data_IF_152877946185
#
_entry.id   IF_152877946185
#
_cell.length_a   1.000
_cell.length_b   1.000
_cell.length_c   1.000
_cell.angle_alpha   90.00
_cell.angle_beta   90.00
_cell.angle_gamma   90.00
#
_symmetry.space_group_name_H-M   'P 1'
#
loop_
_entity.id
_entity.type
_entity.pdbx_description
1 polymer ?
#
# COMPACT_ATOMS: atom_id res chain seq x y z
N UNK A 1 11.43 -4.23 24.61
CA UNK A 1 10.64 -4.21 23.12
C UNK A 1 9.40 -2.82 23.11
N UNK A 2 9.31 -1.97 22.03
CA UNK A 2 8.55 -1.09 21.93
C UNK A 2 7.23 -1.25 21.84
N UNK A 3 6.05 -1.24 22.01
CA UNK A 3 4.51 -1.81 21.48
C UNK A 3 4.20 -0.77 20.37
N UNK A 4 3.80 -1.06 19.35
CA UNK A 4 3.43 -0.34 17.90
C UNK A 4 1.73 -0.87 17.60
N UNK A 5 1.01 0.76 17.71
CA UNK A 5 -0.20 0.14 17.13
C UNK A 5 0.06 1.28 14.65
N UNK A 6 -0.53 0.65 14.61
CA UNK A 6 -0.25 0.60 13.04
C UNK A 6 -1.93 1.47 12.41
N UNK A 7 -1.81 2.37 11.93
CA UNK A 7 -3.06 2.82 12.05
C UNK A 7 -2.90 3.21 10.72
N UNK A 8 -3.84 2.44 9.83
CA UNK A 8 -4.55 2.89 8.01
C UNK A 8 -5.53 2.34 7.12
N UNK A 9 -5.86 2.45 6.35
CA UNK A 9 -6.78 1.26 5.28
C UNK A 9 -6.93 0.44 4.77
N UNK A 10 -6.10 -0.62 4.76
CA UNK A 10 -5.58 -1.54 5.05
C UNK A 10 -5.20 -1.82 3.14
N UNK A 11 -3.70 -1.27 3.39
CA UNK A 11 -3.23 -0.88 2.23
C UNK A 11 -1.30 -0.79 2.27
N UNK A 12 -1.24 0.68 2.56
CA UNK A 12 0.10 1.08 3.26
C UNK A 12 0.61 0.59 4.79
N UNK A 13 -0.70 0.47 5.54
CA UNK A 13 -0.09 -0.30 6.94
C UNK A 13 0.24 -1.47 6.61
N UNK A 14 -0.38 -2.49 6.07
CA UNK A 14 0.20 -4.15 5.73
C UNK A 14 1.26 -4.01 5.08
N UNK A 15 1.76 -2.86 3.98
CA UNK A 15 2.79 -2.79 3.30
C UNK A 15 4.31 -2.70 4.43
N UNK A 16 3.61 -1.54 5.19
CA UNK A 16 4.69 -0.96 6.03
C UNK A 16 5.12 -2.01 7.37
N UNK A 17 3.91 -2.93 8.11
CA UNK A 17 4.14 -3.91 8.27
C UNK A 17 5.33 -4.63 8.31
N UNK A 18 4.52 -5.42 6.84
CA UNK A 18 5.45 -6.76 6.14
C UNK A 18 7.11 -5.96 5.87
N UNK A 19 7.53 -4.70 5.47
CA UNK A 19 8.82 -4.60 5.09
C UNK A 19 9.64 -4.29 6.41
N UNK A 20 9.02 -3.09 7.07
CA UNK A 20 9.93 -3.06 8.26
C UNK A 20 9.61 -3.24 9.60
N UNK A 21 8.67 -3.83 10.40
CA UNK A 21 7.93 -4.45 11.55
C UNK A 21 7.95 -6.03 11.90
N UNK A 22 7.48 -6.97 10.66
CA UNK A 22 7.15 -8.36 10.59
C UNK A 22 8.28 -9.08 11.35
N UNK A 23 9.73 -8.46 11.24
CA UNK A 23 11.34 -9.18 11.64
C UNK A 23 11.57 -8.23 12.63
N UNK A 24 11.38 -7.26 13.20
CA UNK A 24 11.97 -6.06 13.87
C UNK A 24 12.20 -6.76 15.31
N UNK A 25 12.97 -7.29 15.81
CA UNK A 25 13.18 -7.57 17.16
C UNK A 25 12.98 -6.55 18.68
N UNK A 26 12.94 -5.21 18.15
CA UNK A 26 12.83 -4.51 19.05
C UNK A 26 11.64 -3.83 18.89
N UNK A 27 10.55 -4.14 18.47
CA UNK A 27 9.40 -3.65 17.88
C UNK A 27 8.50 -4.57 17.99
N UNK A 28 7.32 -4.32 18.42
CA UNK A 28 5.93 -5.85 18.36
C UNK A 28 4.72 -4.59 17.68
N UNK A 29 4.01 -5.13 16.87
CA UNK A 29 2.94 -4.68 16.24
C UNK A 29 1.53 -5.01 17.08
N UNK A 30 1.35 -4.70 18.18
CA UNK A 30 0.08 -5.17 18.65
C UNK A 30 -1.64 -4.88 18.30
N UNK A 31 -1.88 -3.98 17.11
CA UNK A 31 -2.72 -3.89 16.96
C UNK A 31 -2.66 -3.44 15.15
N UNK A 32 -3.08 -3.66 14.35
CA UNK A 32 -3.79 -2.57 13.05
C UNK A 32 -5.32 -1.53 13.41
N UNK A 33 -5.54 -0.46 13.01
CA UNK A 33 -6.38 0.17 13.66
C UNK A 33 -7.02 0.41 11.82
N UNK A 34 -8.61 0.33 11.52
CA UNK A 34 -9.11 0.76 10.32
C UNK A 34 -10.13 1.58 11.03
N UNK A 35 -10.69 3.05 10.00
CA UNK A 35 -11.67 3.37 9.57
C UNK A 35 -12.77 2.63 9.29
N UNK A 36 -14.36 2.96 9.56
CA UNK A 36 -15.30 1.56 9.47
C UNK A 36 -15.00 1.68 7.33
N UNK A 37 -14.10 0.76 7.05
CA UNK A 37 -14.29 0.14 5.61
C UNK A 37 -14.94 -1.28 5.88
N UNK A 38 -15.99 -1.34 5.05
CA UNK A 38 -16.53 -3.02 4.79
C UNK A 38 -15.84 -3.91 5.24
N UNK A 39 -16.49 -4.52 5.68
CA UNK A 39 -15.32 -5.96 5.95
C UNK A 39 -13.82 -5.85 6.49
N UNK A 40 -13.85 -4.66 6.87
CA UNK A 40 -12.12 -4.80 7.49
C UNK A 40 -11.85 -4.90 9.20
N UNK A 41 -12.40 -4.10 9.88
CA UNK A 41 -12.79 -3.72 10.96
C UNK A 41 -13.31 -5.13 11.99
N UNK A 42 -12.34 -5.38 13.06
CA UNK A 42 -12.43 -6.98 13.64
C UNK A 42 -12.01 -8.01 13.20
N UNK A 43 -11.06 -7.81 12.06
CA UNK A 43 -10.93 -9.10 11.27
C UNK A 43 -9.17 -9.09 12.03
N UNK A 44 -8.86 -10.27 11.72
CA UNK A 44 -7.00 -10.49 12.31
C UNK A 44 -6.31 -10.66 10.71
N UNK A 45 -5.54 -9.70 10.94
CA UNK A 45 -4.65 -9.94 9.93
C UNK A 45 -3.85 -11.42 10.17
N UNK A 46 -3.54 -12.21 8.77
CA UNK A 46 -3.14 -13.34 9.35
C UNK A 46 -1.98 -14.25 9.79
N UNK A 47 -1.93 -15.27 10.54
CA UNK A 47 -0.45 -15.96 10.72
C UNK A 47 0.09 -16.16 9.82
N UNK A 48 -0.39 -16.35 8.52
CA UNK A 48 0.39 -16.68 7.33
C UNK A 48 0.87 -15.50 6.83
N UNK A 49 0.65 -14.19 7.07
CA UNK A 49 0.94 -13.03 6.48
C UNK A 49 2.28 -12.50 7.33
N UNK A 50 1.84 -12.75 9.00
CA UNK A 50 2.58 -12.09 10.17
C UNK A 50 3.73 -12.80 10.47
N UNK A 51 4.03 -13.99 10.53
CA UNK A 51 5.20 -14.89 10.64
C UNK A 51 5.20 -14.91 11.43
N UNK A 52 6.96 -16.02 11.86
CA UNK A 52 6.91 -16.40 13.54
C UNK A 52 6.32 -15.98 14.23
N UNK A 53 6.57 -14.71 14.40
CA UNK A 53 6.70 -13.64 16.11
C UNK A 53 5.10 -13.36 16.05
N UNK A 54 4.02 -13.56 15.05
CA UNK A 54 2.55 -13.46 15.50
C UNK A 54 1.48 -14.51 14.89
N UNK A 55 2.21 -15.91 15.72
CA UNK A 55 1.31 -16.92 15.51
C UNK A 55 -0.45 -16.78 15.70
N UNK A 56 -0.79 -15.95 16.34
CA UNK A 56 -2.17 -15.77 16.26
C UNK A 56 -2.90 -14.82 15.14
N UNK A 57 -1.50 -13.98 14.64
CA UNK A 57 -2.31 -12.77 13.89
C UNK A 57 -1.89 -11.66 14.38
N UNK A 58 -2.50 -10.33 13.86
CA UNK A 58 -2.59 -9.36 14.31
C UNK A 58 -3.88 -8.79 14.16
N UNK A 59 -4.68 -8.73 15.15
CA UNK A 59 -6.05 -7.90 15.36
C UNK A 59 -6.23 -6.31 14.77
N UNK A 60 -7.47 -6.30 14.17
CA UNK A 60 -7.66 -4.96 13.36
C UNK A 60 -8.52 -4.34 14.08
N UNK A 61 -8.69 -3.29 14.58
CA UNK A 61 -9.28 -2.79 15.65
C UNK A 61 -10.11 -1.25 15.23
N UNK A 62 -10.77 -0.81 15.34
CA UNK A 62 -11.68 0.34 15.55
C UNK A 62 -10.46 1.49 15.56
N UNK A 63 -10.50 2.40 14.67
CA UNK A 63 -9.45 3.24 15.33
C UNK A 63 -10.49 4.96 15.74
N UNK A 64 -11.68 4.36 15.91
CA UNK A 64 -12.56 5.05 16.95
C UNK A 64 -12.28 5.26 18.15
N UNK A 65 -11.44 3.66 18.83
CA UNK A 65 -10.91 3.28 19.95
C UNK A 65 -9.42 3.50 20.26
N UNK A 66 -8.82 4.51 19.04
CA UNK A 66 -7.31 4.13 19.18
C UNK A 66 -6.83 4.95 20.72
N UNK A 67 -7.18 6.15 20.86
CA UNK A 67 -7.03 6.60 22.54
C UNK A 67 -6.97 5.73 23.62
N UNK A 68 -8.00 4.82 23.23
CA UNK A 68 -7.95 4.35 24.75
C UNK A 68 -7.46 2.81 24.60
N UNK A 69 -6.93 2.74 23.29
CA UNK A 69 -5.85 1.01 22.82
C UNK A 69 -4.67 1.40 23.12
N UNK A 70 -4.25 3.11 22.81
CA UNK A 70 -3.24 3.04 23.70
C UNK A 70 -2.81 2.97 25.08
N UNK A 71 -3.51 3.41 26.02
CA UNK A 71 -3.76 2.93 27.41
C UNK A 71 -3.90 1.82 27.50
N UNK A 72 -4.97 1.36 27.17
CA UNK A 72 -5.24 -0.40 27.35
C UNK A 72 -3.92 -1.30 27.11
N UNK A 73 -3.09 -1.09 25.74
CA UNK A 73 -2.06 -1.95 25.62
C UNK A 73 -0.80 -1.41 25.67
N UNK A 74 -0.66 -0.44 26.89
CA UNK A 74 0.52 0.52 26.78
C UNK A 74 0.96 0.47 25.62
N UNK A 75 0.83 1.24 24.59
CA UNK A 75 1.31 1.69 23.56
C UNK A 75 2.48 2.86 22.95
N UNK A 76 3.64 2.10 22.63
CA UNK A 76 4.78 3.05 22.81
C UNK A 76 4.86 3.97 21.21
N UNK A 77 4.37 3.53 20.16
CA UNK A 77 4.84 3.95 18.95
C UNK A 77 3.29 3.90 18.33
N UNK A 78 2.36 5.47 17.49
CA UNK A 78 1.28 4.87 16.33
C UNK A 78 2.26 5.46 15.35
N UNK A 79 2.01 4.52 14.00
CA UNK A 79 2.28 4.61 12.69
C UNK A 79 1.44 4.86 11.99
N UNK A 80 1.74 6.52 11.56
CA UNK A 80 0.60 7.09 10.48
C UNK A 80 1.06 6.44 8.46
N UNK A 81 -0.45 5.42 8.28
CA UNK A 81 -0.25 4.93 7.16
C UNK A 81 -1.50 4.93 6.51
N UNK A 82 -1.65 6.03 6.16
CA UNK A 82 -2.96 6.64 5.63
C UNK A 82 -2.43 7.46 4.52
N UNK A 83 -2.76 7.82 3.40
CA UNK A 83 -2.29 8.74 2.35
C UNK A 83 -3.65 9.49 1.72
N UNK A 84 -3.47 10.61 0.77
CA UNK A 84 -4.50 11.18 0.58
C UNK A 84 -5.69 12.03 1.60
N UNK A 85 -5.00 12.41 2.55
CA UNK A 85 -5.60 13.13 3.55
C UNK A 85 -5.07 14.59 3.99
N UNK A 86 -5.68 15.73 4.25
CA UNK A 86 -5.02 16.86 4.78
C UNK A 86 -4.07 16.70 5.47
N UNK A 87 -3.33 17.93 5.40
CA UNK A 87 -1.92 17.85 6.55
C UNK A 87 -2.81 17.88 8.01
N UNK A 88 -3.24 19.16 7.91
CA UNK A 88 -4.65 19.34 8.93
C UNK A 88 -4.97 17.96 9.70
N UNK A 89 -5.26 17.20 8.76
CA UNK A 89 -5.85 15.86 9.24
C UNK A 89 -4.63 15.13 10.47
N UNK A 90 -3.57 15.06 9.46
CA UNK A 90 -2.38 14.22 9.76
C UNK A 90 -1.75 14.86 11.25
N UNK A 91 -2.09 16.36 11.58
CA UNK A 91 -1.68 16.52 12.63
C UNK A 91 -2.53 16.73 13.58
N UNK A 92 -3.75 16.59 13.72
CA UNK A 92 -4.93 16.19 14.42
C UNK A 92 -4.75 14.83 14.82
N UNK A 93 -4.39 13.60 14.16
CA UNK A 93 -4.10 12.54 14.71
C UNK A 93 -2.69 12.41 15.41
N UNK A 94 -1.57 13.19 14.71
CA UNK A 94 -0.27 13.53 15.73
C UNK A 94 -0.66 13.94 17.35
N UNK A 95 -1.69 15.02 17.10
CA UNK A 95 -1.65 15.55 18.42
C UNK A 95 -2.62 14.75 19.46
N UNK A 96 -3.50 13.79 18.67
CA UNK A 96 -4.36 12.97 19.78
C UNK A 96 -3.21 11.99 20.51
N UNK A 97 -2.78 11.27 19.29
CA UNK A 97 -1.48 10.80 19.62
C UNK A 97 -0.46 10.79 20.75
N UNK A 98 -0.05 12.00 21.01
CA UNK A 98 1.27 12.54 21.98
C UNK A 98 0.12 12.95 22.90
N UNK A 99 -1.16 13.82 23.06
CA UNK A 99 -1.46 13.71 23.96
C UNK A 99 -2.04 12.25 25.27
N UNK A 100 -2.23 11.20 24.40
CA UNK A 100 -2.04 9.60 25.01
C UNK A 100 -0.88 9.28 25.34
N UNK A 101 0.09 9.97 25.02
CA UNK A 101 1.77 9.77 25.42
C UNK A 101 2.36 8.76 24.67
N UNK A 102 1.80 8.63 23.56
CA UNK A 102 2.42 7.60 22.28
C UNK A 102 3.45 8.57 21.52
N UNK A 103 4.65 8.25 21.03
CA UNK A 103 5.39 8.80 19.18
C UNK A 103 4.60 8.44 18.44
N UNK A 104 4.47 9.86 17.65
CA UNK A 104 3.55 9.26 16.30
C UNK A 104 4.43 9.35 15.31
N UNK A 105 4.58 8.45 14.43
CA UNK A 105 5.44 8.10 13.42
C UNK A 105 5.32 7.99 11.86
N UNK A 106 5.76 8.77 11.00
CA UNK A 106 5.79 9.03 10.07
C UNK A 106 6.61 8.01 9.07
N UNK A 107 6.67 7.19 8.27
CA UNK A 107 7.89 6.10 7.87
C UNK A 107 7.78 6.73 6.66
N UNK A 108 9.74 6.81 5.91
CA UNK A 108 9.89 7.37 4.78
C UNK A 108 10.49 6.15 3.99
N UNK A 109 10.57 6.68 2.85
CA UNK A 109 10.76 5.41 2.06
C UNK A 109 11.80 4.47 2.22
N UNK A 110 13.02 4.84 2.73
CA UNK A 110 14.33 4.28 3.28
C UNK A 110 13.75 3.06 3.84
N UNK A 111 12.93 3.03 4.52
CA UNK A 111 12.63 1.87 5.27
C UNK A 111 11.28 1.00 5.03
N UNK A 112 10.44 1.20 4.10
CA UNK A 112 9.32 0.59 3.53
C UNK A 112 9.44 0.03 2.03
N UNK A 113 10.28 0.82 1.36
CA UNK A 113 10.63 0.33 -0.37
C UNK A 113 11.37 -0.77 -0.59
N UNK A 114 11.63 -1.81 -0.98
CA UNK A 114 11.56 -2.78 -1.73
C UNK A 114 12.69 -1.99 -2.58
N UNK A 115 13.60 -2.99 -2.97
CA UNK A 115 15.13 -3.22 -4.29
C UNK A 115 14.57 -4.24 -4.98
N UNK A 116 14.08 -3.89 -6.44
CA UNK A 116 14.09 -4.84 -7.54
C UNK A 116 15.37 -4.81 -8.12
N UNK A 117 15.66 -6.85 -9.11
CA UNK A 117 16.45 -6.48 -9.72
C UNK A 117 16.43 -6.22 -11.36
N UNK A 118 15.13 -5.63 -11.32
CA UNK A 118 14.37 -5.38 -12.70
C UNK A 118 14.23 -3.89 -12.80
N UNK A 119 14.42 -3.13 -13.74
CA UNK A 119 13.95 -1.64 -13.40
C UNK A 119 12.65 -1.52 -13.68
N UNK A 120 12.36 -0.78 -12.53
CA UNK A 120 10.99 0.07 -11.87
C UNK A 120 10.72 1.49 -12.32
N UNK A 121 9.67 1.36 -12.88
CA UNK A 121 8.89 2.93 -13.25
C UNK A 121 7.77 3.10 -12.35
N UNK A 122 8.00 3.93 -11.29
CA UNK A 122 6.61 4.44 -10.73
C UNK A 122 6.04 5.21 -11.19
N UNK A 123 4.44 4.72 -11.09
CA UNK A 123 3.20 6.44 -11.17
C UNK A 123 2.96 6.88 -10.15
N UNK A 124 3.27 7.52 -9.48
CA UNK A 124 2.44 8.38 -8.37
C UNK A 124 1.51 8.85 -8.53
N UNK A 125 0.89 10.21 -7.78
CA UNK A 125 0.30 11.49 -7.80
C UNK A 125 0.69 12.41 -6.78
N UNK A 126 0.17 13.29 -6.96
CA UNK A 126 0.15 13.98 -5.66
C UNK A 126 -1.00 13.81 -4.96
N UNK A 127 -2.38 14.00 -5.71
CA UNK A 127 -3.31 13.55 -5.02
C UNK A 127 -4.27 12.29 -5.81
N UNK A 128 -5.96 12.07 -5.28
CA UNK A 128 -5.88 11.05 -5.76
C UNK A 128 -7.04 11.62 -7.11
N UNK A 129 -7.15 10.59 -8.21
CA UNK A 129 -7.67 11.40 -9.33
C UNK A 129 -6.89 12.24 -10.54
N UNK A 130 -5.66 12.35 -10.21
CA UNK A 130 -4.91 13.29 -10.71
C UNK A 130 -4.30 12.64 -12.18
N UNK A 131 -4.92 11.29 -12.79
CA UNK A 131 -5.15 10.31 -13.75
C UNK A 131 -3.83 8.92 -13.93
N UNK A 132 -2.85 8.93 -12.80
CA UNK A 132 -2.21 7.68 -12.81
C UNK A 132 -2.29 6.74 -13.62
N UNK A 133 -3.77 5.78 -13.45
CA UNK A 133 -3.55 4.57 -14.38
C UNK A 133 -3.89 5.22 -15.85
N UNK A 134 -3.97 5.88 -16.30
CA UNK A 134 -3.86 7.02 -18.00
C UNK A 134 -2.14 6.84 -18.12
N UNK A 135 -2.05 7.67 -17.68
CA UNK A 135 -0.34 7.64 -17.12
C UNK A 135 0.25 6.18 -17.22
N UNK A 136 -0.18 5.61 -16.69
CA UNK A 136 0.31 4.00 -16.27
C UNK A 136 0.94 3.24 -17.85
N UNK A 137 -1.00 2.95 -18.31
CA UNK A 137 -1.21 2.66 -19.51
C UNK A 137 -0.46 3.02 -20.88
N UNK A 138 -0.83 4.06 -20.97
CA UNK A 138 0.59 5.10 -21.69
C UNK A 138 1.85 4.67 -21.79
N UNK A 139 2.33 4.39 -20.87
CA UNK A 139 4.11 4.11 -20.37
C UNK A 139 4.01 3.11 -21.07
N UNK A 140 3.16 2.06 -20.46
CA UNK A 140 3.46 0.37 -20.24
C UNK A 140 3.16 0.18 -21.82
N UNK A 141 2.33 1.07 -22.91
CA UNK A 141 2.38 1.05 -24.34
C UNK A 141 3.53 1.31 -24.83
N UNK A 142 3.86 2.53 -24.39
CA UNK A 142 5.46 3.04 -24.98
C UNK A 142 6.57 1.22 -24.77
N UNK A 143 6.72 0.92 -23.77
CA UNK A 143 7.55 0.24 -23.64
C UNK A 143 7.21 -0.95 -24.19
N UNK A 144 5.59 -1.27 -24.40
CA UNK A 144 5.64 -2.79 -25.04
C UNK A 144 5.26 -2.63 -26.97
N UNK A 145 5.45 -1.23 -27.38
CA UNK A 145 5.41 -1.12 -28.70
C UNK A 145 7.17 -0.73 -29.03
N UNK A 146 8.46 -1.01 -27.42
CA UNK A 146 9.84 -1.21 -27.79
C UNK A 146 9.94 -2.88 -27.72
N UNK A 147 9.06 -3.75 -27.59
CA UNK A 147 9.44 -4.90 -27.59
C UNK A 147 9.58 -5.38 -25.76
N UNK A 148 9.70 -4.80 -25.13
CA UNK A 148 9.53 -5.41 -23.66
C UNK A 148 8.45 -6.03 -23.32
N UNK A 149 8.92 -7.05 -22.50
CA UNK A 149 7.95 -7.80 -21.78
C UNK A 149 7.68 -6.33 -20.15
N UNK A 150 6.55 -6.60 -20.29
CA UNK A 150 6.29 -5.66 -18.89
C UNK A 150 4.83 -5.87 -18.20
N UNK A 151 5.54 -5.67 -16.68
CA UNK A 151 4.59 -6.48 -15.71
C UNK A 151 4.35 -5.10 -14.84
N UNK A 152 2.41 -5.04 -14.46
CA UNK A 152 2.24 -3.76 -13.70
C UNK A 152 1.87 -4.44 -12.39
N UNK A 153 2.22 -4.31 -11.25
CA UNK A 153 2.03 -4.35 -9.66
C UNK A 153 1.11 -3.13 -9.69
N UNK A 154 0.38 -3.45 -9.13
CA UNK A 154 -0.68 -2.53 -8.87
C UNK A 154 -0.85 -2.62 -7.08
N UNK A 155 -1.32 -1.33 -6.76
CA UNK A 155 -1.35 -1.29 -5.06
C UNK A 155 -2.17 -1.97 -4.75
N UNK A 156 -2.05 -2.12 -3.26
CA UNK A 156 -2.97 -3.11 -2.27
C UNK A 156 -4.47 -2.75 -2.51
N UNK A 157 -5.91 -3.72 -2.65
CA UNK A 157 -7.49 -3.71 -2.62
C UNK A 157 -7.75 -4.64 -1.44
N UNK A 158 -7.39 -4.91 -0.47
CA UNK A 158 -7.51 -6.22 -0.41
C UNK A 158 -8.72 -6.56 0.72
N UNK A 159 -9.56 -6.08 0.12
CA UNK A 159 -11.29 -6.30 0.88
C UNK A 159 -11.46 -7.62 0.82
N UNK A 160 -10.94 -8.83 -0.07
CA UNK A 160 -11.19 -10.08 -0.05
C UNK A 160 -10.64 -11.00 1.15
N UNK A 161 -10.06 -11.60 0.85
CA UNK A 161 -9.72 -13.01 1.32
C UNK A 161 -8.19 -12.49 1.68
N UNK A 162 -7.17 -12.12 2.93
CA UNK A 162 -5.82 -11.67 2.89
C UNK A 162 -5.15 -13.04 2.83
N UNK A 163 -5.74 -14.15 2.90
CA UNK A 163 -4.80 -15.35 2.58
C UNK A 163 -4.44 -15.86 1.18
N UNK A 164 -5.91 -15.55 0.66
CA UNK A 164 -5.58 -16.00 -0.95
C UNK A 164 -5.20 -14.79 -1.76
N UNK A 165 -5.54 -13.09 -0.93
CA UNK A 165 -4.26 -11.91 -2.13
C UNK A 165 -3.09 -11.71 -1.11
N UNK A 166 -2.12 -13.24 -1.14
CA UNK A 166 -1.18 -12.76 -0.54
C UNK A 166 -0.08 -12.46 -1.63
N UNK A 167 -0.57 -13.03 -3.04
CA UNK A 167 0.13 -12.56 -4.13
C UNK A 167 -0.59 -13.30 -5.26
N UNK A 168 -0.79 -12.38 -6.15
CA UNK A 168 -2.01 -12.65 -7.15
C UNK A 168 -1.46 -12.38 -8.39
N UNK A 169 -1.40 -13.13 -9.52
CA UNK A 169 -0.85 -12.68 -11.10
C UNK A 169 -1.94 -12.74 -12.01
N UNK A 170 -2.43 -11.78 -12.86
CA UNK A 170 -3.73 -12.07 -13.38
C UNK A 170 -3.00 -11.86 -15.44
N UNK A 171 -3.35 -12.72 -15.81
CA UNK A 171 -2.80 -12.49 -17.33
C UNK A 171 -4.14 -12.14 -18.38
N UNK A 172 -5.50 -12.75 -17.59
CA UNK A 172 -6.22 -12.98 -18.50
C UNK A 172 -7.44 -12.95 -17.70
N UNK A 173 -8.74 -12.17 -18.19
CA UNK A 173 -10.02 -12.08 -17.70
C UNK A 173 -10.56 -13.05 -16.63
N UNK A 174 -10.95 -14.31 -17.22
CA UNK A 174 -10.66 -15.56 -16.41
C UNK A 174 -9.47 -15.69 -15.56
N UNK A 175 -8.82 -15.37 -15.04
CA UNK A 175 -7.60 -15.32 -13.54
C UNK A 175 -8.16 -14.22 -12.83
N UNK A 176 -9.16 -13.08 -13.09
CA UNK A 176 -10.05 -11.91 -12.33
C UNK A 176 -11.18 -12.94 -11.74
N UNK A 177 -11.82 -13.67 -12.62
CA UNK A 177 -13.17 -14.38 -12.02
C UNK A 177 -12.82 -15.50 -11.34
N UNK A 178 -11.82 -16.45 -11.23
CA UNK A 178 -11.46 -17.22 -10.81
C UNK A 178 -10.50 -17.17 -9.16
N UNK A 179 -10.09 -15.80 -9.13
CA UNK A 179 -9.32 -15.47 -8.05
C UNK A 179 -10.82 -14.81 -7.52
N UNK A 180 -12.07 -14.54 -7.76
CA UNK A 180 -13.27 -14.21 -7.03
C UNK A 180 -12.67 -12.25 -6.80
N UNK A 181 -12.21 -11.98 -7.81
CA UNK A 181 -11.87 -10.06 -7.99
C UNK A 181 -13.01 -9.55 -7.03
N UNK A 182 -12.82 -8.46 -6.40
CA UNK A 182 -14.13 -7.58 -6.02
C UNK A 182 -14.50 -6.70 -8.11
N UNK A 183 -15.92 -6.03 -7.32
CA UNK A 183 -15.67 -5.26 -8.74
C UNK A 183 -14.95 -4.01 -8.65
N UNK A 184 -14.55 -3.38 -7.86
CA UNK A 184 -13.19 -2.40 -8.02
C UNK A 184 -12.02 -2.80 -8.03
N UNK A 185 -11.36 -4.17 -7.79
CA UNK A 185 -10.30 -4.94 -8.52
C UNK A 185 -10.34 -4.88 -9.73
N UNK A 186 -11.58 -5.27 -10.23
CA UNK A 186 -12.01 -5.76 -11.64
C UNK A 186 -11.60 -4.58 -12.89
N UNK A 187 -12.01 -3.27 -12.04
CA UNK A 187 -12.04 -2.23 -12.81
C UNK A 187 -10.81 -1.48 -12.74
N UNK A 188 -10.09 -1.77 -12.26
CA UNK A 188 -8.41 -1.66 -11.99
C UNK A 188 -7.20 -2.54 -12.51
N UNK A 189 -7.61 -3.73 -12.82
CA UNK A 189 -7.05 -4.90 -13.77
C UNK A 189 -7.53 -4.86 -15.27
N UNK A 190 -8.74 -5.00 -15.30
CA UNK A 190 -9.27 -5.25 -16.82
C UNK A 190 -8.54 -4.09 -17.72
N UNK A 191 -8.53 -3.12 -17.43
CA UNK A 191 -8.04 -2.21 -18.46
C UNK A 191 -6.64 -2.11 -19.06
N UNK A 192 -5.74 -3.14 -17.89
CA UNK A 192 -4.13 -3.28 -18.52
C UNK A 192 -4.38 -4.64 -18.60
N UNK A 193 -5.02 -5.66 -18.30
CA UNK A 193 -5.23 -7.24 -19.15
C UNK A 193 -5.77 -6.84 -20.88
N UNK A 194 -6.61 -5.72 -21.05
CA UNK A 194 -7.10 -5.83 -22.35
C UNK A 194 -6.10 -5.07 -23.20
N UNK A 195 -5.33 -4.56 -22.28
CA UNK A 195 -3.91 -3.92 -23.34
C UNK A 195 -3.11 -4.79 -23.62
N UNK A 196 -3.28 -6.02 -22.80
CA UNK A 196 -2.10 -7.25 -23.25
C UNK A 196 -0.92 -7.10 -22.29
N UNK A 197 -1.33 -6.88 -20.95
CA UNK A 197 -0.28 -6.49 -19.93
C UNK A 197 -0.60 -7.69 -19.15
N UNK A 198 0.19 -8.18 -17.74
CA UNK A 198 0.37 -8.80 -16.71
C UNK A 198 0.36 -8.33 -15.88
N UNK A 199 -0.87 -8.00 -14.84
CA UNK A 199 -1.13 -7.42 -13.65
C UNK A 199 -0.52 -8.41 -12.59
N UNK A 200 -0.25 -7.80 -11.19
CA UNK A 200 0.55 -8.86 -10.17
C UNK A 200 -0.25 -7.66 -8.83
N UNK A 201 -1.02 -8.39 -7.91
CA UNK A 201 -1.39 -7.51 -6.45
C UNK A 201 -1.65 -8.29 -5.73
N UNK A 202 -1.81 -7.78 -4.55
CA UNK A 202 -1.47 -8.46 -3.13
C UNK A 202 -1.53 -8.20 -1.93
N UNK A 203 -0.62 -8.66 -1.19
CA UNK A 203 -0.91 -7.87 0.37
C UNK A 203 0.45 -8.47 0.88
N UNK A 204 1.45 -9.15 0.21
CA UNK A 204 2.63 -9.09 0.02
C UNK A 204 3.73 -8.66 -0.92
N UNK A 205 3.92 -7.52 -1.11
CA UNK A 205 4.77 -7.17 -2.13
C UNK A 205 5.95 -7.42 -2.43
N UNK A 206 7.14 -8.23 -1.29
CA UNK A 206 8.30 -8.79 -1.41
C UNK A 206 7.61 -10.29 -2.90
N UNK A 207 6.74 -10.85 -2.07
CA UNK A 207 6.64 -12.20 -2.93
C UNK A 207 6.15 -11.72 -4.32
N UNK A 208 5.06 -10.50 -4.56
CA UNK A 208 4.58 -10.32 -5.51
C UNK A 208 5.71 -10.05 -6.71
N UNK A 209 6.87 -9.10 -6.27
CA UNK A 209 7.59 -8.54 -6.70
C UNK A 209 8.53 -9.62 -7.36
N UNK A 210 8.87 -10.33 -6.68
CA UNK A 210 10.03 -12.00 -6.77
C UNK A 210 9.12 -12.53 -8.11
N UNK A 211 7.74 -13.01 -8.05
CA UNK A 211 6.69 -13.73 -9.22
C UNK A 211 7.13 -12.39 -10.86
N UNK A 212 6.67 -11.23 -9.91
CA UNK A 212 7.16 -10.40 -11.40
C UNK A 212 8.26 -10.08 -12.23
N UNK A 213 9.87 -10.36 -11.33
CA UNK A 213 11.02 -10.73 -11.84
C UNK A 213 11.17 -11.91 -12.68
N UNK A 214 10.20 -12.99 -12.21
CA UNK A 214 10.77 -13.95 -12.83
C UNK A 214 10.21 -13.72 -14.91
N UNK A 215 9.36 -13.40 -15.32
CA UNK A 215 9.01 -12.90 -16.72
C UNK A 215 8.54 -11.60 -17.07
N UNK A 216 9.16 -10.47 -16.49
CA UNK A 216 9.06 -9.14 -17.03
C UNK A 216 10.82 -8.65 -17.48
N UNK A 217 10.59 -7.93 -18.42
CA UNK A 217 12.13 -6.96 -18.56
C UNK A 217 11.84 -6.02 -18.09
N UNK A 218 10.82 -4.99 -17.44
CA UNK A 218 10.32 -4.24 -16.90
C UNK A 218 9.22 -3.85 -15.82
N UNK A 219 9.33 -3.71 -15.01
CA UNK A 219 7.98 -3.44 -13.58
C UNK A 219 7.33 -1.93 -13.96
N UNK A 220 6.31 -1.86 -14.18
CA UNK A 220 5.65 -0.56 -13.30
C UNK A 220 4.76 -0.64 -12.08
N UNK A 221 5.45 -0.06 -11.10
CA UNK A 221 4.25 0.10 -10.13
C UNK A 221 3.49 1.29 -10.59
N UNK A 222 1.83 0.70 -10.88
CA UNK A 222 0.60 1.44 -10.51
C UNK A 222 0.46 2.05 -9.27
N UNK A 223 0.89 3.25 -8.78
CA UNK A 223 0.40 3.50 -7.23
C UNK A 223 -0.84 3.71 -6.86
N UNK A 224 -1.42 3.61 -6.09
CA UNK A 224 -2.79 3.64 -4.88
C UNK A 224 -2.79 5.37 -4.28
N UNK A 225 -3.64 5.56 -4.64
CA UNK A 225 -3.97 7.39 -4.17
C UNK A 225 -3.04 8.07 -4.40
N UNK A 226 -2.11 8.85 -3.42
CA UNK A 226 -1.10 9.64 -3.55
C UNK A 226 0.16 9.17 -2.61
N UNK A 227 -0.23 7.51 -2.50
CA UNK A 227 1.13 6.62 -1.86
C UNK A 227 2.29 6.82 -2.42
N UNK A 228 3.46 6.89 -1.60
CA UNK A 228 4.84 6.83 -2.14
C UNK A 228 5.05 5.15 -2.40
N UNK A 229 6.20 5.13 -3.31
CA UNK A 229 6.23 3.85 -4.29
C UNK A 229 6.43 2.73 -3.56
N UNK A 230 5.73 1.59 -3.41
CA UNK A 230 6.35 0.56 -2.08
C UNK A 230 7.89 -0.10 -2.93
N UNK A 231 8.49 0.19 -4.43
CA UNK A 231 9.44 -0.24 -4.58
C UNK A 231 10.43 0.96 -4.78
N UNK A 232 11.58 0.84 -4.84
CA UNK A 232 12.71 2.18 -5.00
C UNK A 232 12.45 1.85 -7.00
N UNK A 233 12.11 2.76 -7.36
CA UNK A 233 12.14 2.97 -8.30
C UNK A 233 13.15 3.66 -9.23
N UNK A 234 13.62 3.70 -10.96
CA UNK A 234 14.60 3.93 -11.30
C UNK A 234 13.93 4.84 -12.31
N UNK A 235 12.92 4.82 -12.29
CA UNK A 235 12.17 6.33 -13.18
C UNK A 235 10.73 6.58 -11.94
N UNK A 236 10.94 7.63 -11.52
CA UNK A 236 9.42 8.29 -10.63
C UNK A 236 8.68 8.95 -11.33
N UNK A 237 7.86 8.57 -11.90
CA UNK A 237 6.28 9.76 -12.63
C UNK A 237 5.15 9.99 -11.54
N UNK A 238 5.07 11.55 -11.28
CA UNK A 238 4.74 11.90 -10.24
C UNK A 238 3.39 12.96 -10.91
N UNK A 239 1.94 12.60 -10.97
CA UNK A 239 0.88 13.20 -11.73
C UNK A 239 0.25 14.17 -10.73
N UNK A 240 0.88 14.94 -11.09
CA UNK A 240 -0.12 16.68 -11.06
C UNK A 240 -1.17 16.99 -11.46
N UNK A 241 -2.90 17.58 -10.45
CA UNK A 241 -3.87 17.57 -11.42
C UNK A 241 -3.69 19.76 -11.54
N UNK A 242 -3.99 20.39 -12.73
CA UNK A 242 -3.60 21.43 -12.99
C UNK A 242 -4.95 22.16 -12.25
N UNK A 243 -6.22 21.48 -11.99
CA UNK A 243 -7.38 21.88 -11.82
C UNK A 243 -7.55 21.87 -10.23
N UNK A 244 -6.73 21.08 -9.26
CA UNK A 244 -6.32 21.39 -8.06
C UNK A 244 -5.06 21.59 -7.32
N UNK A 245 -4.37 22.80 -7.83
CA UNK A 245 -3.27 23.72 -7.57
C UNK A 245 -3.67 23.89 -6.10
N UNK A 246 -2.25 23.56 -5.52
CA UNK A 246 -2.37 23.35 -4.07
C UNK A 246 -2.23 21.99 -3.28
N UNK A 247 -3.15 21.20 -3.72
CA UNK A 247 -3.19 20.01 -3.26
C UNK A 247 -2.22 19.43 -3.17
N UNK A 248 -1.03 19.69 -3.79
CA UNK A 248 0.13 19.02 -4.12
C UNK A 248 1.21 19.48 -2.84
N UNK A 249 0.30 20.47 -2.40
CA UNK A 249 1.27 20.93 -0.87
C UNK A 249 0.47 21.21 0.57
N UNK A 250 -0.91 20.35 0.25
CA UNK A 250 -1.54 20.46 1.41
C UNK A 250 -2.34 18.92 1.64
N UNK A 251 -2.13 17.99 0.85
CA UNK A 251 -2.28 16.66 1.62
C UNK A 251 -1.12 16.11 1.33
N UNK A 252 -1.18 14.67 2.42
CA UNK A 252 -0.09 13.54 2.65
C UNK A 252 -0.42 12.65 1.88
N UNK A 253 0.57 11.77 1.23
CA UNK A 253 2.00 12.55 1.40
C UNK A 253 2.31 13.05 -0.44
N UNK A 254 1.54 14.13 -0.64
CA UNK A 254 2.03 14.84 -2.00
C UNK A 254 3.13 15.41 -2.03
N UNK A 255 3.85 16.77 -1.38
CA UNK A 255 4.71 16.70 -1.40
C UNK A 255 5.90 16.40 -1.34
N UNK A 256 5.99 14.82 -0.79
CA UNK A 256 6.46 13.50 -0.61
C UNK A 256 7.45 13.01 -1.65
N UNK A 257 6.01 13.42 -2.64
CA UNK A 257 6.36 12.66 -4.29
C UNK A 257 6.98 13.50 -5.11
N UNK A 258 6.96 14.89 -4.59
CA UNK A 258 7.52 15.48 -5.58
C UNK A 258 9.38 15.62 -5.78
#
# INVERSE_FOLDING_TARGET
MRKVIIMGAAGRDFHNFNTYYRNNPEREVVAFTATQIPDIEGRIYPPELAGERYPDGIPILSEDDLTNLIDKMNVNEVVFSYSDVSYEYVMHKASAVIASGADFILLGMRETSIKSRKPVISVCAVRTGCGKSQTTRRVAKILKDAGKDVGIIRHPMPYGDLKRQIAQRFKTINDIIEANCTIEEMEEYEPHINNGMIVYAGVDYEKILRIAEEENDILIWDGGNNDLPFYIPDLHIVVADPLRVGDELSYHPGEANL
#
